data_IF_079699051954
#
_entry.id   IF_079699051954
#
_cell.length_a   1.000
_cell.length_b   1.000
_cell.length_c   1.000
_cell.angle_alpha   90.00
_cell.angle_beta   90.00
_cell.angle_gamma   90.00
#
_symmetry.space_group_name_H-M   'P 1'
#
loop_
_entity.id
_entity.type
_entity.pdbx_description
1 polymer ?
#
# COMPACT_ATOMS: atom_id res chain seq x y z
N UNK A 1 23.96 8.10 -11.29
CA UNK A 1 24.38 9.74 -11.79
C UNK A 1 23.09 10.54 -13.23
N UNK A 2 22.86 9.92 -14.13
CA UNK A 2 21.32 9.62 -14.81
C UNK A 2 20.07 10.14 -14.18
N UNK A 3 19.88 9.44 -13.90
CA UNK A 3 18.65 9.47 -12.90
C UNK A 3 18.77 10.21 -11.85
N UNK A 4 19.55 11.12 -11.12
CA UNK A 4 19.60 12.22 -10.68
C UNK A 4 19.87 13.38 -11.15
N UNK A 5 20.15 13.49 -12.62
CA UNK A 5 19.22 14.71 -13.48
C UNK A 5 18.21 15.06 -14.17
N UNK A 6 18.04 13.40 -14.58
CA UNK A 6 16.33 13.35 -14.73
C UNK A 6 15.37 14.06 -13.41
N UNK A 7 15.67 13.36 -12.41
CA UNK A 7 15.22 13.88 -11.08
C UNK A 7 15.17 15.40 -11.20
N UNK A 8 16.22 16.07 -11.04
CA UNK A 8 16.40 17.51 -10.93
C UNK A 8 15.73 18.18 -11.87
N UNK A 9 15.38 17.77 -12.94
CA UNK A 9 14.48 18.09 -14.09
C UNK A 9 13.08 18.37 -14.25
N UNK A 10 12.51 17.33 -13.68
CA UNK A 10 11.21 16.65 -13.65
C UNK A 10 10.50 16.91 -12.42
N UNK A 11 11.03 16.75 -11.54
CA UNK A 11 10.99 16.47 -9.94
C UNK A 11 10.65 18.60 -9.58
N UNK A 12 9.41 18.97 -9.06
CA UNK A 12 9.72 19.98 -8.30
C UNK A 12 9.25 20.09 -6.92
N UNK A 13 9.43 21.15 -6.17
CA UNK A 13 9.21 20.83 -4.77
C UNK A 13 7.71 21.49 -4.57
N UNK A 14 7.24 22.03 -5.37
CA UNK A 14 5.37 22.41 -5.30
C UNK A 14 5.36 22.70 -6.57
N UNK A 15 3.78 22.51 -5.93
CA UNK A 15 3.19 22.56 -7.39
C UNK A 15 2.94 24.29 -8.22
N UNK A 16 3.46 25.14 -7.41
CA UNK A 16 3.79 26.41 -7.94
C UNK A 16 5.07 26.33 -8.98
N UNK A 17 5.87 26.02 -8.48
CA UNK A 17 7.13 25.58 -9.42
C UNK A 17 7.10 24.73 -10.82
N UNK A 18 6.26 23.64 -10.70
CA UNK A 18 6.29 22.81 -11.75
C UNK A 18 5.13 23.38 -12.89
N UNK A 19 5.95 22.73 -14.34
CA UNK A 19 5.17 23.39 -15.48
C UNK A 19 3.90 22.40 -15.64
N UNK A 20 2.81 22.38 -14.87
CA UNK A 20 1.23 22.21 -15.16
C UNK A 20 0.35 23.18 -15.47
N UNK A 21 -0.83 22.75 -15.95
CA UNK A 21 -1.68 23.75 -15.77
C UNK A 21 -2.35 24.45 -15.17
N UNK A 22 -2.94 25.53 -15.04
CA UNK A 22 -3.38 26.18 -14.04
C UNK A 22 -4.51 25.58 -13.20
N UNK A 23 -5.62 25.01 -13.86
CA UNK A 23 -6.61 23.93 -13.23
C UNK A 23 -6.07 22.97 -12.72
N UNK A 24 -4.79 22.19 -13.08
CA UNK A 24 -4.19 21.47 -12.33
C UNK A 24 -3.63 21.61 -11.32
N UNK A 25 -2.83 22.91 -11.04
CA UNK A 25 -2.56 23.61 -9.81
C UNK A 25 -3.20 23.82 -9.18
N UNK A 26 -4.42 24.40 -9.27
CA UNK A 26 -5.56 24.93 -8.33
C UNK A 26 -5.71 23.56 -7.58
N UNK A 27 -6.36 22.52 -8.32
CA UNK A 27 -6.51 21.34 -7.39
C UNK A 27 -5.77 20.42 -6.77
N UNK A 28 -4.31 20.90 -7.12
CA UNK A 28 -3.18 20.00 -6.18
C UNK A 28 -3.09 20.99 -5.14
N UNK A 29 -3.18 22.42 -4.87
CA UNK A 29 -3.07 23.23 -4.08
C UNK A 29 -4.21 23.21 -3.06
N UNK A 30 -5.76 22.93 -3.66
CA UNK A 30 -7.04 22.53 -2.64
C UNK A 30 -6.07 21.08 -2.13
N UNK A 31 -5.47 20.55 -2.57
CA UNK A 31 -5.31 19.08 -2.26
C UNK A 31 -4.25 18.63 -0.54
N UNK A 32 -3.50 19.74 -1.28
CA UNK A 32 -2.59 19.95 -0.46
C UNK A 32 -2.80 21.37 0.94
N UNK A 33 -3.66 22.13 0.98
CA UNK A 33 -4.17 22.83 2.27
C UNK A 33 -5.07 21.88 2.84
N UNK A 34 -6.05 20.50 2.32
CA UNK A 34 -6.45 19.64 2.58
C UNK A 34 -6.06 19.11 3.21
N UNK A 35 -4.65 18.15 2.85
CA UNK A 35 -4.09 17.30 3.36
C UNK A 35 -3.14 18.08 4.60
N UNK A 36 -2.76 19.21 4.37
CA UNK A 36 -1.64 20.39 5.56
C UNK A 36 -2.86 20.21 7.08
N UNK A 37 -4.14 20.91 6.85
CA UNK A 37 -4.91 20.72 7.71
C UNK A 37 -5.02 19.55 8.54
N UNK A 38 -5.09 18.48 7.31
CA UNK A 38 -5.26 17.03 8.25
C UNK A 38 -3.90 16.55 9.41
N UNK A 39 -2.91 17.27 8.84
CA UNK A 39 -1.56 17.10 8.98
C UNK A 39 -1.31 17.93 10.45
N UNK A 40 -1.84 18.75 10.53
CA UNK A 40 -2.08 19.85 11.48
C UNK A 40 -2.78 19.43 12.86
N UNK A 41 -3.83 18.64 12.98
CA UNK A 41 -4.56 17.81 13.32
C UNK A 41 -3.73 16.26 13.64
N UNK A 42 -2.37 16.13 13.63
CA UNK A 42 -1.97 14.87 13.45
C UNK A 42 -1.91 14.64 15.10
N UNK A 43 -2.61 13.59 15.20
CA UNK A 43 -2.47 13.16 16.93
C UNK A 43 -1.31 12.46 17.20
N UNK A 44 -1.00 12.83 18.37
CA UNK A 44 0.18 12.29 18.91
C UNK A 44 0.65 11.23 18.80
N UNK A 45 1.59 10.57 18.50
CA UNK A 45 2.27 8.68 18.96
C UNK A 45 1.56 7.93 19.87
N UNK A 46 1.49 8.88 20.99
CA UNK A 46 1.15 8.46 22.06
C UNK A 46 -0.21 8.32 22.22
N UNK A 47 -1.07 9.07 21.41
CA UNK A 47 -2.35 8.84 21.54
C UNK A 47 -2.95 7.85 20.37
N UNK A 48 -2.57 7.28 19.37
CA UNK A 48 -2.53 6.29 18.22
C UNK A 48 -3.34 5.47 19.20
N UNK A 49 -4.18 4.63 18.51
CA UNK A 49 -4.95 3.77 19.47
C UNK A 49 -4.57 2.14 18.82
N UNK A 50 -3.01 2.06 19.44
CA UNK A 50 -2.50 1.00 19.18
C UNK A 50 -2.80 -0.66 19.58
N UNK A 51 -3.51 -0.21 21.01
CA UNK A 51 -4.25 -1.99 21.05
C UNK A 51 -5.35 -2.60 20.01
N UNK A 52 -5.79 -0.83 19.10
CA UNK A 52 -6.90 -1.46 17.94
C UNK A 52 -5.79 -1.77 16.96
N UNK A 53 -5.02 -1.41 16.92
CA UNK A 53 -4.14 -2.17 15.72
C UNK A 53 -3.73 -3.38 15.70
N UNK A 54 -3.34 -4.11 17.46
CA UNK A 54 -2.60 -5.35 17.34
C UNK A 54 -3.32 -6.26 17.00
N UNK A 55 -4.79 -5.63 18.24
CA UNK A 55 -5.89 -6.59 17.97
C UNK A 55 -7.00 -7.07 16.77
N UNK A 56 -6.52 -5.87 16.09
CA UNK A 56 -7.60 -5.99 14.23
C UNK A 56 -7.19 -7.09 13.28
N UNK A 57 -7.88 -8.12 13.37
CA UNK A 57 -7.82 -8.70 12.40
C UNK A 57 -7.01 -8.90 11.49
N UNK A 58 -8.22 -8.03 10.52
CA UNK A 58 -7.59 -7.01 8.79
C UNK A 58 -6.14 -6.46 9.28
N UNK A 59 -5.68 -5.76 10.47
CA UNK A 59 -4.47 -5.40 10.65
C UNK A 59 -3.69 -6.44 10.54
N UNK A 60 -3.44 -7.66 11.21
CA UNK A 60 -2.86 -8.55 10.99
C UNK A 60 -2.23 -9.08 9.91
N UNK A 61 -3.37 -9.57 9.09
CA UNK A 61 -3.81 -10.14 7.71
C UNK A 61 -2.99 -9.11 6.80
N UNK A 62 -3.14 -7.63 6.66
CA UNK A 62 -1.90 -7.15 5.93
C UNK A 62 -0.29 -7.33 6.83
N UNK A 63 -0.11 -6.89 7.83
CA UNK A 63 1.47 -7.40 8.59
C UNK A 63 1.56 -9.39 8.34
N UNK A 64 0.81 -10.40 8.07
CA UNK A 64 1.29 -11.21 7.96
C UNK A 64 1.53 -11.75 6.12
N UNK A 65 0.70 -10.87 5.27
CA UNK A 65 0.68 -10.35 3.96
C UNK A 65 2.49 -9.95 3.51
N UNK A 66 2.76 -9.06 4.54
CA UNK A 66 3.87 -8.54 4.17
C UNK A 66 5.07 -9.12 4.77
N UNK A 67 5.00 -9.99 5.92
CA UNK A 67 5.84 -10.74 6.54
C UNK A 67 6.29 -12.14 5.26
N UNK A 68 5.41 -13.00 4.98
CA UNK A 68 5.15 -13.60 3.57
C UNK A 68 5.85 -12.89 2.55
N UNK A 69 5.63 -12.14 2.34
CA UNK A 69 6.42 -11.26 1.17
C UNK A 69 7.81 -11.27 0.93
N UNK A 70 8.26 -10.57 2.31
CA UNK A 70 9.57 -9.87 2.52
C UNK A 70 10.28 -11.51 2.54
N UNK A 71 9.84 -12.42 3.44
CA UNK A 71 10.11 -13.72 3.07
C UNK A 71 10.77 -14.10 1.87
N UNK A 72 9.97 -14.91 1.09
CA UNK A 72 10.10 -14.94 -0.56
C UNK A 72 10.53 -14.36 -1.24
N UNK A 73 10.47 -12.37 -1.07
CA UNK A 73 11.52 -11.96 -1.76
C UNK A 73 12.79 -12.07 -1.42
N UNK A 74 12.90 -12.01 -0.10
CA UNK A 74 14.67 -12.12 0.03
C UNK A 74 15.11 -13.60 -0.28
N UNK A 75 14.44 -14.78 -0.38
CA UNK A 75 14.82 -15.74 -0.67
C UNK A 75 15.06 -15.82 -2.10
N UNK A 76 14.60 -15.04 -3.10
CA UNK A 76 14.92 -14.78 -4.74
C UNK A 76 15.87 -14.22 -4.86
N UNK A 77 15.99 -12.96 -3.96
CA UNK A 77 17.24 -12.17 -4.22
C UNK A 77 18.78 -12.85 -3.78
N UNK A 78 18.57 -12.93 -2.59
CA UNK A 78 19.79 -13.84 -2.03
C UNK A 78 20.10 -15.07 -1.95
N UNK A 79 19.03 -16.10 -2.23
CA UNK A 79 19.64 -17.47 -2.33
C UNK A 79 19.46 -18.28 -3.80
N UNK A 80 18.51 -17.68 -4.31
CA UNK A 80 18.38 -18.29 -5.58
C UNK A 80 19.75 -18.22 -6.65
N UNK A 81 20.26 -17.41 -6.38
CA UNK A 81 22.01 -17.28 -7.09
C UNK A 81 22.79 -18.35 -7.18
N UNK A 82 22.62 -18.63 -5.49
CA UNK A 82 23.03 -19.86 -4.90
C UNK A 82 22.57 -20.79 -5.06
N UNK A 83 21.17 -21.14 -5.32
CA UNK A 83 21.06 -22.41 -5.63
C UNK A 83 21.30 -23.03 -6.70
N UNK A 84 21.13 -21.81 -7.76
CA UNK A 84 21.82 -22.48 -9.18
C UNK A 84 23.10 -22.76 -9.23
N UNK A 85 23.59 -22.16 -8.15
CA UNK A 85 25.34 -22.33 -8.68
C UNK A 85 25.39 -23.83 -7.86
N UNK A 86 25.43 -23.81 -6.55
CA UNK A 86 25.46 -25.07 -5.47
C UNK A 86 24.65 -26.53 -6.25
N UNK A 87 23.50 -26.31 -7.18
CA UNK A 87 22.57 -27.35 -7.45
C UNK A 87 22.87 -28.03 -8.63
N UNK A 88 23.35 -26.88 -9.66
CA UNK A 88 24.00 -26.92 -10.82
C UNK A 88 25.25 -26.75 -11.42
N UNK A 89 25.82 -26.26 -10.55
CA UNK A 89 27.46 -26.03 -11.30
C UNK A 89 27.30 -25.04 -12.60
N UNK A 90 26.66 -23.94 -12.15
CA UNK A 90 26.06 -22.85 -13.68
C UNK A 90 27.14 -21.97 -14.05
N UNK A 91 27.35 -21.68 -14.70
CA UNK A 91 28.40 -20.45 -14.93
C UNK A 91 27.25 -18.73 -14.65
N UNK A 92 28.99 -18.21 -13.73
CA UNK A 92 28.03 -16.87 -13.22
C UNK A 92 27.06 -16.21 -14.23
N UNK A 93 27.82 -16.11 -15.63
CA UNK A 93 26.80 -15.22 -16.42
C UNK A 93 25.49 -15.68 -16.67
N UNK A 94 24.93 -17.35 -16.34
CA UNK A 94 24.22 -17.83 -16.71
C UNK A 94 23.40 -17.43 -15.78
N UNK A 95 24.27 -17.74 -14.61
CA UNK A 95 23.40 -17.53 -13.12
C UNK A 95 22.47 -15.87 -13.05
N UNK A 96 23.63 -15.26 -13.50
CA UNK A 96 22.78 -13.64 -13.39
C UNK A 96 21.48 -12.96 -14.37
N UNK A 97 21.84 -14.23 -15.57
CA UNK A 97 20.39 -13.98 -16.39
C UNK A 97 18.60 -14.66 -15.60
N UNK A 98 19.44 -16.01 -14.71
CA UNK A 98 18.19 -16.36 -13.96
C UNK A 98 17.69 -15.97 -13.31
N UNK A 99 18.75 -15.47 -12.52
CA UNK A 99 18.08 -14.58 -11.01
C UNK A 99 18.01 -13.02 -11.42
N UNK A 100 17.91 -12.40 -12.07
CA UNK A 100 17.32 -11.39 -12.80
C UNK A 100 16.10 -11.49 -13.53
N UNK A 101 15.66 -12.27 -14.41
CA UNK A 101 14.61 -12.74 -15.19
C UNK A 101 13.34 -12.60 -14.42
N UNK A 102 13.05 -13.53 -13.39
CA UNK A 102 12.11 -13.29 -12.17
C UNK A 102 11.45 -12.13 -11.88
N UNK A 103 12.55 -10.81 -11.56
CA UNK A 103 12.05 -9.50 -11.19
C UNK A 103 11.18 -8.97 -12.29
N UNK A 104 12.16 -9.01 -13.59
CA UNK A 104 11.27 -8.26 -15.02
C UNK A 104 10.28 -8.64 -15.24
N UNK A 105 10.06 -10.27 -14.87
CA UNK A 105 8.53 -10.60 -14.87
C UNK A 105 7.65 -10.11 -14.08
N UNK A 106 7.92 -9.68 -12.89
CA UNK A 106 7.31 -9.06 -11.78
C UNK A 106 7.18 -7.82 -11.99
N UNK A 107 7.87 -6.29 -12.66
CA UNK A 107 7.84 -5.88 -12.85
C UNK A 107 6.59 -5.67 -14.24
N UNK A 108 6.63 -6.26 -15.10
CA UNK A 108 6.06 -6.62 -16.16
C UNK A 108 4.47 -6.60 -15.75
N UNK A 109 4.61 -7.31 -14.40
CA UNK A 109 2.97 -8.23 -14.17
C UNK A 109 2.40 -6.88 -13.64
N UNK A 110 3.15 -6.38 -12.27
CA UNK A 110 2.77 -5.28 -11.81
C UNK A 110 2.11 -4.07 -12.37
N UNK A 111 2.39 -3.58 -13.82
CA UNK A 111 1.40 -2.51 -14.51
C UNK A 111 0.42 -3.15 -14.69
N UNK A 112 -0.29 -3.97 -15.21
CA UNK A 112 -0.75 -5.01 -15.54
C UNK A 112 -2.03 -5.35 -14.69
N UNK A 113 -1.35 -5.97 -13.29
CA UNK A 113 -2.17 -5.96 -12.42
C UNK A 113 -2.44 -4.99 -11.53
N UNK A 114 -1.81 -4.06 -11.38
CA UNK A 114 -2.71 -2.35 -10.53
C UNK A 114 -3.98 -1.92 -11.73
N UNK A 115 -3.71 -1.91 -12.98
CA UNK A 115 -4.71 -1.33 -13.75
C UNK A 115 -6.13 -2.34 -13.76
N UNK A 116 -5.70 -3.81 -13.85
CA UNK A 116 -6.34 -4.65 -13.78
C UNK A 116 -7.36 -4.58 -12.48
N UNK A 117 -6.91 -4.95 -11.50
CA UNK A 117 -7.90 -4.61 -10.04
C UNK A 117 -8.27 -3.25 -9.64
N UNK A 118 -7.65 -1.89 -10.16
CA UNK A 118 -8.48 -0.97 -10.14
C UNK A 118 -9.30 -0.79 -11.01
N UNK A 119 -9.51 -1.58 -12.05
CA UNK A 119 -10.63 -1.72 -13.00
C UNK A 119 -11.79 -2.20 -12.23
N UNK A 120 -11.56 -3.37 -11.71
CA UNK A 120 -12.84 -4.03 -11.02
C UNK A 120 -13.52 -3.42 -9.63
N UNK A 121 -12.75 -2.47 -8.87
CA UNK A 121 -13.35 -1.68 -8.56
C UNK A 121 -14.00 -0.28 -9.38
N UNK A 122 -13.20 -0.10 -9.86
CA UNK A 122 -13.94 1.22 -10.47
C UNK A 122 -15.37 1.04 -11.30
N UNK A 123 -15.24 -0.46 -12.26
CA UNK A 123 -16.49 -1.09 -12.41
C UNK A 123 -17.76 -1.37 -11.58
N UNK A 124 -17.26 -1.36 -10.38
CA UNK A 124 -18.03 -2.00 -9.34
C UNK A 124 -18.47 -3.44 -9.72
N UNK A 125 -17.69 -3.89 -10.01
CA UNK A 125 -17.55 -5.78 -10.49
C UNK A 125 -17.33 -6.65 -9.29
N UNK A 126 -16.46 -5.96 -8.37
CA UNK A 126 -16.44 -6.56 -7.06
C UNK A 126 -16.23 -5.63 -5.99
N UNK A 127 -16.79 -6.05 -4.64
CA UNK A 127 -16.49 -4.98 -3.37
C UNK A 127 -14.89 -4.33 -3.17
N UNK A 128 -14.33 -3.80 -3.02
CA UNK A 128 -13.06 -3.32 -1.93
C UNK A 128 -12.66 -4.29 -1.50
N UNK A 129 -12.98 -5.27 -0.51
CA UNK A 129 -12.84 -6.61 0.13
C UNK A 129 -12.66 -7.91 -0.23
N UNK A 130 -13.24 -7.94 -1.72
CA UNK A 130 -13.24 -9.36 -2.29
C UNK A 130 -12.09 -8.56 -3.71
N UNK A 131 -11.74 -7.99 -3.98
CA UNK A 131 -10.84 -6.98 -4.67
C UNK A 131 -9.69 -7.39 -4.29
N UNK A 132 -8.83 -6.90 -2.91
CA UNK A 132 -8.24 -7.02 -2.25
C UNK A 132 -7.62 -8.65 -1.84
N UNK A 133 -8.75 -9.55 -1.78
CA UNK A 133 -8.24 -10.68 -1.36
C UNK A 133 -8.20 -11.52 -2.78
N UNK A 134 -8.63 -11.30 -3.46
CA UNK A 134 -8.37 -11.90 -4.90
C UNK A 134 -6.85 -11.82 -5.15
N UNK A 135 -7.15 -10.44 -5.19
CA UNK A 135 -5.31 -9.82 -5.60
C UNK A 135 -4.31 -10.81 -5.04
N UNK A 136 -4.60 -10.48 -3.46
CA UNK A 136 -3.45 -11.25 -2.65
C UNK A 136 -3.76 -12.99 -2.70
N UNK A 137 -4.46 -13.62 -2.99
CA UNK A 137 -5.22 -14.81 -3.21
C UNK A 137 -4.32 -15.86 -4.49
N UNK A 138 -4.69 -14.91 -5.72
CA UNK A 138 -4.18 -14.98 -7.21
C UNK A 138 -2.61 -15.06 -6.88
N UNK A 139 -1.83 -13.83 -6.61
CA UNK A 139 -0.56 -13.46 -5.82
C UNK A 139 0.11 -14.75 -5.29
N UNK A 140 0.02 -14.57 -4.13
CA UNK A 140 0.46 -15.36 -3.06
C UNK A 140 0.47 -17.61 -3.19
N UNK A 141 -1.23 -17.50 -4.03
CA UNK A 141 -1.31 -18.93 -4.41
C UNK A 141 -0.35 -19.22 -5.75
N UNK A 142 -0.32 -18.34 -6.18
CA UNK A 142 0.66 -19.03 -7.63
C UNK A 142 1.87 -19.38 -6.86
N UNK A 143 2.60 -17.37 -6.14
CA UNK A 143 3.85 -18.18 -6.22
C UNK A 143 4.09 -18.84 -5.04
N UNK A 144 3.30 -18.88 -4.23
CA UNK A 144 4.07 -20.03 -3.32
C UNK A 144 3.58 -21.41 -3.58
N UNK A 145 2.81 -21.85 -4.72
CA UNK A 145 2.26 -23.26 -5.50
C UNK A 145 3.99 -23.23 -6.44
N UNK A 146 4.00 -22.42 -6.95
CA UNK A 146 5.30 -22.85 -7.64
C UNK A 146 6.73 -22.69 -7.08
N UNK A 147 6.21 -21.69 -5.88
CA UNK A 147 7.97 -22.27 -4.85
C UNK A 147 7.95 -23.53 -4.61
N UNK A 148 6.62 -23.91 -4.08
CA UNK A 148 6.31 -25.37 -3.49
C UNK A 148 7.11 -26.68 -4.40
N UNK A 149 6.52 -26.03 -5.47
CA UNK A 149 6.55 -27.37 -7.16
C UNK A 149 8.15 -27.25 -7.24
N UNK A 150 8.74 -26.41 -7.21
CA UNK A 150 10.35 -25.90 -7.50
C UNK A 150 11.31 -27.25 -6.16
N UNK A 151 10.19 -27.43 -4.71
CA UNK A 151 10.83 -28.19 -4.41
C UNK A 151 11.00 -29.88 -4.50
N UNK A 152 10.35 -30.35 -5.53
CA UNK A 152 10.13 -31.84 -5.78
C UNK A 152 10.83 -31.39 -7.55
N UNK A 153 12.01 -30.75 -8.14
CA UNK A 153 12.06 -30.54 -9.69
C UNK A 153 13.59 -30.43 -9.06
N UNK A 154 14.15 -31.17 -9.91
CA UNK A 154 15.84 -31.51 -10.17
C UNK A 154 16.09 -30.76 -11.86
N UNK A 155 14.99 -30.31 -12.38
CA UNK A 155 15.48 -29.90 -13.47
C UNK A 155 15.57 -27.66 -13.43
N UNK A 156 16.69 -27.21 -13.94
CA UNK A 156 16.96 -25.72 -13.47
C UNK A 156 16.52 -25.48 -14.76
N UNK A 157 15.74 -25.37 -15.97
CA UNK A 157 15.25 -24.89 -16.38
C UNK A 157 13.90 -24.88 -16.42
N UNK A 158 13.03 -26.15 -15.50
CA UNK A 158 11.99 -26.11 -14.86
C UNK A 158 11.79 -25.37 -13.89
N UNK A 159 12.38 -25.04 -12.90
CA UNK A 159 12.74 -24.05 -11.52
C UNK A 159 12.78 -22.64 -12.08
N UNK A 160 13.29 -22.64 -13.15
CA UNK A 160 13.35 -21.18 -13.54
C UNK A 160 12.04 -21.02 -14.23
N UNK A 161 11.68 -21.25 -14.87
CA UNK A 161 10.11 -21.39 -15.44
C UNK A 161 8.90 -20.70 -14.45
N UNK A 162 8.97 -21.55 -13.11
CA UNK A 162 8.38 -21.98 -12.07
C UNK A 162 8.87 -20.47 -11.14
N UNK A 163 9.70 -20.35 -10.88
CA UNK A 163 10.49 -18.67 -10.58
C UNK A 163 9.76 -17.56 -11.30
N UNK A 164 10.15 -17.46 -12.53
CA UNK A 164 9.47 -16.33 -13.07
C UNK A 164 7.68 -16.58 -13.36
N UNK A 165 6.97 -17.17 -13.52
CA UNK A 165 6.02 -17.50 -13.33
C UNK A 165 5.29 -17.42 -11.82
N UNK A 166 5.95 -17.59 -10.53
CA UNK A 166 5.79 -16.60 -9.49
C UNK A 166 5.69 -15.64 -9.66
N UNK A 167 6.97 -15.24 -9.58
CA UNK A 167 7.73 -13.36 -9.49
C UNK A 167 6.50 -13.29 -10.43
N UNK A 168 6.00 -13.43 -11.56
CA UNK A 168 5.33 -12.81 -11.97
C UNK A 168 3.70 -12.51 -11.56
N UNK A 169 3.17 -13.10 -11.05
CA UNK A 169 1.95 -13.17 -10.65
C UNK A 169 1.98 -12.83 -9.07
N UNK A 170 2.88 -12.68 -8.25
CA UNK A 170 3.30 -12.10 -7.09
C UNK A 170 3.00 -10.78 -7.31
N UNK A 171 2.95 -9.94 -8.09
CA UNK A 171 3.26 -8.73 -8.32
C UNK A 171 1.68 -7.97 -8.22
N UNK A 172 0.44 -9.06 -8.47
CA UNK A 172 -0.96 -8.75 -8.05
C UNK A 172 -1.44 -8.44 -6.60
N UNK A 173 -0.38 -9.02 -6.07
CA UNK A 173 -1.06 -9.21 -4.16
C UNK A 173 -0.28 -7.63 -3.87
N UNK A 174 0.84 -6.98 -4.68
CA UNK A 174 0.82 -5.34 -4.19
C UNK A 174 -0.50 -4.58 -4.76
N UNK A 175 -1.43 -4.96 -4.67
CA UNK A 175 -2.75 -4.17 -5.18
C UNK A 175 -3.58 -5.41 -4.09
N UNK A 176 -3.80 -6.26 -3.47
CA UNK A 176 -4.23 -6.20 -1.91
C UNK A 176 -3.56 -6.03 -1.14
N UNK A 177 -2.97 -6.51 -0.39
CA UNK A 177 -2.10 -6.23 1.23
C UNK A 177 -1.40 -4.50 0.97
N UNK A 178 -0.92 -4.00 0.39
CA UNK A 178 0.11 -3.08 0.20
C UNK A 178 -0.81 -1.47 0.45
N UNK A 179 -1.72 -1.69 -0.49
CA UNK A 179 -2.87 -0.62 -0.53
C UNK A 179 -3.57 -0.62 0.59
N UNK A 180 -4.06 -1.83 1.13
CA UNK A 180 -5.24 -2.26 2.03
C UNK A 180 -5.12 -1.21 3.53
N UNK A 181 -3.76 -0.41 4.02
CA UNK A 181 -3.96 0.15 5.13
C UNK A 181 -4.67 1.57 4.36
N UNK A 182 -4.99 2.33 3.73
CA UNK A 182 -6.18 3.42 3.15
C UNK A 182 -7.40 2.60 3.38
N UNK A 183 -7.41 1.70 3.08
CA UNK A 183 -9.09 0.82 3.10
C UNK A 183 -10.01 1.11 4.24
N UNK A 184 -8.55 0.37 5.21
CA UNK A 184 -8.78 0.12 6.48
C UNK A 184 -9.02 1.17 7.59
N UNK A 185 -7.88 2.44 7.61
CA UNK A 185 -8.16 3.38 8.22
C UNK A 185 -7.39 4.36 7.33
N UNK A 186 -8.37 5.50 6.49
CA UNK A 186 -7.13 6.36 5.78
C UNK A 186 -6.43 7.18 6.70
N UNK A 187 -7.41 7.86 7.66
CA UNK A 187 -6.14 8.74 8.46
C UNK A 187 -5.23 8.68 9.60
N UNK A 188 -5.18 7.25 9.77
CA UNK A 188 -3.81 6.17 10.42
C UNK A 188 -3.26 5.41 8.89
N UNK A 189 -2.97 5.54 8.07
CA UNK A 189 -2.84 4.97 7.05
C UNK A 189 -1.25 4.82 7.21
N UNK A 190 -0.39 6.44 7.94
CA UNK A 190 0.83 5.92 7.79
C UNK A 190 1.51 5.11 8.87
N UNK A 191 0.90 5.55 10.18
CA UNK A 191 1.32 4.33 11.36
C UNK A 191 0.83 3.32 10.79
N UNK A 192 -0.17 2.53 10.35
CA UNK A 192 -0.48 1.00 9.95
C UNK A 192 0.49 0.91 8.63
N UNK A 193 0.93 1.52 8.21
CA UNK A 193 1.85 1.19 6.86
C UNK A 193 3.18 1.44 7.32
N UNK A 194 3.51 1.68 8.50
CA UNK A 194 4.46 1.73 9.37
C UNK A 194 4.80 0.04 10.04
N UNK A 195 3.53 -0.17 11.20
CA UNK A 195 3.80 -1.60 11.10
C UNK A 195 3.57 -2.45 10.29
N UNK A 196 3.04 -2.48 8.99
CA UNK A 196 3.08 -3.60 8.71
C UNK A 196 4.47 -3.31 7.37
N UNK A 197 5.53 -2.35 7.35
CA UNK A 197 6.50 -2.95 7.15
C UNK A 197 7.51 -3.66 8.15
N UNK A 198 6.95 -3.74 9.31
CA UNK A 198 7.65 -4.74 10.20
C UNK A 198 8.03 -6.05 9.89
N UNK A 199 7.14 -6.15 8.44
CA UNK A 199 6.71 -7.79 8.38
C UNK A 199 8.29 -8.36 7.00
N UNK A 200 9.29 -6.79 7.13
CA UNK A 200 10.77 -7.03 7.07
C UNK A 200 11.29 -8.39 7.88
N UNK A 201 10.79 -8.59 8.76
CA UNK A 201 11.11 -9.43 9.68
C UNK A 201 11.21 -10.84 9.08
N UNK A 202 10.14 -11.24 7.94
CA UNK A 202 10.09 -12.47 7.17
C UNK A 202 11.60 -12.66 6.51
N UNK A 203 12.02 -11.21 5.90
CA UNK A 203 13.42 -11.44 5.21
C UNK A 203 14.22 -11.67 6.04
N UNK A 204 14.58 -11.47 7.30
CA UNK A 204 15.54 -11.54 8.04
C UNK A 204 15.76 -13.05 8.35
N UNK A 205 14.26 -13.97 8.99
CA UNK A 205 14.23 -14.75 9.54
C UNK A 205 14.16 -16.33 7.94
N UNK A 206 14.08 -15.47 6.43
CA UNK A 206 14.31 -16.16 5.09
C UNK A 206 15.96 -16.49 5.26
N UNK A 207 16.45 -15.08 5.58
CA UNK A 207 18.21 -15.46 4.84
C UNK A 207 19.03 -15.95 6.31
N UNK A 208 18.39 -16.00 7.57
CA UNK A 208 18.81 -17.14 8.72
C UNK A 208 17.74 -18.12 8.95
N UNK A 209 17.13 -18.79 7.99
CA UNK A 209 16.78 -19.58 8.07
C UNK A 209 18.20 -20.65 7.01
N UNK A 210 18.33 -19.95 5.85
CA UNK A 210 19.06 -20.22 4.85
C UNK A 210 20.14 -20.44 5.27
N UNK A 211 21.11 -19.41 6.73
CA UNK A 211 22.27 -19.75 7.00
C UNK A 211 22.75 -20.79 7.74
N UNK A 212 21.42 -21.38 8.35
CA UNK A 212 21.66 -22.66 9.26
C UNK A 212 21.48 -23.96 8.38
N UNK A 213 21.10 -24.26 7.13
CA UNK A 213 20.93 -24.75 6.62
C UNK A 213 23.02 -25.66 6.11
N UNK A 214 22.87 -27.31 6.39
CA UNK A 214 24.56 -27.57 7.07
C UNK A 214 24.89 -27.56 5.63
N UNK A 215 26.35 -26.83 5.86
CA UNK A 215 27.63 -27.17 4.57
C UNK A 215 28.12 -25.72 3.89
N UNK A 216 29.29 -25.95 3.96
CA UNK A 216 30.08 -25.23 2.75
C UNK A 216 29.32 -25.21 1.48
N UNK A 217 28.23 -26.32 0.95
CA UNK A 217 28.23 -26.88 -0.36
C UNK A 217 26.67 -27.19 -0.02
N UNK A 218 25.81 -26.44 0.08
CA UNK A 218 24.30 -26.94 -0.23
C UNK A 218 23.97 -28.00 -1.33
N UNK A 219 23.11 -29.25 -0.47
CA UNK A 219 22.78 -30.30 -0.97
C UNK A 219 21.81 -29.57 -2.39
N UNK A 220 21.18 -30.09 -3.39
CA UNK A 220 20.22 -30.10 -3.66
C UNK A 220 18.64 -30.34 -2.45
N UNK A 221 19.05 -31.20 -2.07
CA UNK A 221 17.82 -31.61 -1.10
C UNK A 221 17.97 -30.38 0.00
N UNK A 222 18.75 -29.55 0.58
CA UNK A 222 18.77 -28.66 1.50
C UNK A 222 17.97 -27.38 0.59
N UNK A 223 18.37 -27.20 -0.21
CA UNK A 223 17.53 -25.96 -1.50
C UNK A 223 16.19 -26.61 -1.55
N UNK A 224 15.88 -27.74 -2.11
CA UNK A 224 14.25 -28.41 -1.77
C UNK A 224 14.01 -28.34 -0.22
N UNK A 225 14.15 -28.40 0.74
CA UNK A 225 13.59 -28.07 2.25
C UNK A 225 13.11 -26.68 1.97
N UNK A 226 14.34 -25.87 1.80
CA UNK A 226 13.96 -24.39 1.92
C UNK A 226 12.78 -24.06 1.42
N UNK A 227 12.77 -24.24 -0.20
CA UNK A 227 11.91 -24.16 -1.44
C UNK A 227 10.23 -24.22 -0.41
N UNK A 228 10.36 -25.62 0.05
CA UNK A 228 8.98 -26.45 0.43
C UNK A 228 8.49 -25.30 2.18
N UNK A 229 9.50 -25.20 2.46
CA UNK A 229 9.19 -24.25 3.45
C UNK A 229 8.35 -22.43 3.57
N UNK A 230 9.44 -22.28 2.30
CA UNK A 230 9.15 -20.60 1.63
C UNK A 230 7.39 -20.66 0.83
N UNK A 231 7.21 -21.95 0.30
CA UNK A 231 5.89 -22.72 -0.15
C UNK A 231 5.06 -22.56 0.62
N UNK A 232 4.71 -23.33 1.73
CA UNK A 232 3.81 -23.42 2.73
C UNK A 232 3.98 -22.34 3.07
N UNK A 233 4.63 -21.59 3.78
CA UNK A 233 4.55 -20.34 4.16
C UNK A 233 4.03 -18.97 3.63
N UNK A 234 3.86 -19.10 2.15
CA UNK A 234 3.48 -18.40 0.96
C UNK A 234 2.08 -18.93 0.93
N UNK A 235 1.83 -19.88 1.24
CA UNK A 235 -0.02 -20.74 0.86
C UNK A 235 -0.52 -20.30 2.22
N UNK A 236 -0.03 -20.34 3.32
CA UNK A 236 -0.35 -20.48 4.61
C UNK A 236 -0.72 -18.95 4.63
N UNK A 237 0.43 -17.73 4.26
CA UNK A 237 -0.15 -16.56 4.45
C UNK A 237 -1.58 -16.36 3.76
N UNK A 238 -1.79 -16.58 2.14
CA UNK A 238 -2.19 -16.30 1.63
C UNK A 238 -4.12 -16.66 1.92
N UNK A 239 -4.15 -18.09 2.53
CA UNK A 239 -5.31 -18.39 3.29
C UNK A 239 -5.51 -17.57 4.50
N UNK A 240 -4.63 -17.07 5.45
CA UNK A 240 -4.87 -16.04 6.38
C UNK A 240 -5.55 -14.91 6.09
N UNK A 241 -5.10 -14.52 4.67
CA UNK A 241 -5.63 -12.89 4.08
C UNK A 241 -6.51 -13.29 3.50
N UNK A 242 -7.06 -14.33 2.71
CA UNK A 242 -8.34 -14.81 2.63
C UNK A 242 -9.53 -14.28 3.68
N UNK A 243 -9.22 -15.22 4.80
CA UNK A 243 -10.25 -15.27 5.84
C UNK A 243 -9.98 -14.23 6.42
N UNK A 244 -9.34 -13.63 6.95
CA UNK A 244 -9.27 -12.16 7.72
C UNK A 244 -8.85 -11.12 6.81
N UNK A 245 -8.86 -10.58 5.96
CA UNK A 245 -8.63 -9.22 5.40
C UNK A 245 -9.96 -8.79 5.18
N UNK A 246 -9.87 -7.18 5.36
CA UNK A 246 -10.70 -6.72 5.23
C UNK A 246 -10.75 -4.91 4.07
N UNK A 247 -11.37 -4.96 3.14
CA UNK A 247 -11.26 -3.58 2.22
C UNK A 247 -12.71 -2.45 2.58
N UNK A 248 -12.64 -2.89 4.07
CA UNK A 248 -13.94 -1.64 4.52
C UNK A 248 -13.49 -0.80 5.79
N UNK A 249 -13.60 0.16 6.06
CA UNK A 249 -13.19 1.26 6.92
C UNK A 249 -14.00 0.60 8.73
N UNK A 250 -12.34 0.23 9.40
CA UNK A 250 -12.70 -0.52 10.37
C UNK A 250 -13.43 0.50 11.69
N UNK A 251 -14.10 0.28 12.53
CA UNK A 251 -15.00 0.41 13.24
C UNK A 251 -14.70 1.34 14.31
N UNK A 252 -13.26 1.43 14.25
CA UNK A 252 -12.35 2.08 15.59
C UNK A 252 -11.94 3.37 14.62
N UNK A 253 -11.64 3.01 13.70
CA UNK A 253 -10.94 4.37 12.73
C UNK A 253 -12.15 5.50 12.43
N UNK A 254 -12.48 6.28 13.37
CA UNK A 254 -13.09 8.07 13.62
C UNK A 254 -13.27 8.59 11.83
N UNK A 255 -14.31 9.05 11.90
CA UNK A 255 -14.62 9.17 10.54
C UNK A 255 -14.64 10.79 10.61
N UNK A 256 -13.27 11.84 10.08
CA UNK A 256 -13.00 13.11 10.22
C UNK A 256 -14.18 13.25 9.30
N UNK A 257 -14.69 13.24 8.32
CA UNK A 257 -16.02 13.67 7.56
C UNK A 257 -17.36 13.16 7.66
N UNK A 258 -17.43 12.54 9.31
CA UNK A 258 -19.09 12.27 9.40
C UNK A 258 -19.69 13.64 9.04
N UNK A 259 -20.53 13.94 8.42
CA UNK A 259 -21.41 14.83 8.14
C UNK A 259 -20.35 15.61 6.35
N UNK A 260 -19.67 15.48 5.84
CA UNK A 260 -18.78 15.69 4.65
C UNK A 260 -19.54 14.67 3.40
N UNK A 261 -20.28 15.40 2.36
CA UNK A 261 -20.47 14.12 1.71
C UNK A 261 -19.45 13.64 0.68
N UNK A 262 -19.42 12.15 0.76
CA UNK A 262 -18.72 11.25 -0.06
C UNK A 262 -18.03 11.76 -1.19
N UNK A 263 -16.93 11.80 -1.86
CA UNK A 263 -16.65 11.46 -3.00
C UNK A 263 -17.63 10.34 -4.08
N UNK A 264 -18.28 9.55 -3.56
CA UNK A 264 -18.93 8.51 -4.03
C UNK A 264 -20.63 9.50 -3.89
N UNK A 265 -21.00 10.57 -3.47
CA UNK A 265 -22.07 11.27 -3.41
C UNK A 265 -21.89 12.54 -4.57
N UNK A 266 -20.80 12.70 -4.53
CA UNK A 266 -20.34 13.76 -5.73
C UNK A 266 -20.76 13.45 -7.41
N UNK A 267 -21.89 14.10 -7.56
CA UNK A 267 -22.97 13.65 -8.92
C UNK A 267 -21.35 13.18 -10.10
N UNK A 268 -21.16 12.54 -11.26
CA UNK A 268 -20.05 11.94 -12.03
C UNK A 268 -19.62 13.29 -12.89
N UNK A 269 -20.44 13.69 -13.13
CA UNK A 269 -20.88 15.28 -13.94
C UNK A 269 -19.20 16.02 -13.67
N UNK A 270 -19.52 16.39 -12.11
CA UNK A 270 -17.83 17.16 -11.29
C UNK A 270 -16.44 16.57 -11.83
N UNK A 271 -16.39 15.23 -11.50
CA UNK A 271 -15.53 14.14 -11.78
C UNK A 271 -15.11 13.78 -13.13
N UNK A 272 -15.93 14.06 -13.98
CA UNK A 272 -15.07 13.98 -15.53
C UNK A 272 -14.68 14.92 -16.65
N UNK A 273 -14.20 16.00 -15.47
CA UNK A 273 -13.68 17.24 -16.45
C UNK A 273 -14.32 17.67 -17.66
N UNK A 274 -15.76 17.54 -17.91
CA UNK A 274 -16.35 17.98 -18.80
C UNK A 274 -17.09 19.43 -17.66
N UNK A 275 -16.23 20.58 -18.04
CA UNK A 275 -17.15 21.84 -18.11
C UNK A 275 -17.75 21.82 -19.07
N UNK A 276 -19.27 21.31 -19.67
CA UNK A 276 -19.89 21.78 -20.19
C UNK A 276 -20.09 23.42 -19.16
N UNK A 277 -20.61 24.36 -19.98
CA UNK A 277 -20.77 25.36 -19.59
C UNK A 277 -21.70 25.69 -18.06
N UNK A 278 -20.68 26.85 -17.64
CA UNK A 278 -21.27 27.64 -16.24
C UNK A 278 -22.26 27.65 -15.53
N UNK A 279 -23.38 26.65 -14.83
CA UNK A 279 -24.27 27.08 -14.25
C UNK A 279 -24.81 28.46 -14.08
N UNK A 280 -25.76 29.22 -14.37
CA UNK A 280 -25.73 30.61 -13.86
C UNK A 280 -25.79 30.49 -12.73
N UNK A 281 -25.31 31.88 -11.92
CA UNK A 281 -25.14 31.99 -10.80
C UNK A 281 -26.49 31.98 -9.95
N UNK A 282 -27.53 32.41 -10.18
CA UNK A 282 -28.49 31.96 -10.00
C UNK A 282 -29.10 31.29 -9.36
N UNK A 283 -28.63 29.68 -9.92
CA UNK A 283 -29.16 28.61 -9.64
C UNK A 283 -28.31 28.12 -8.32
N UNK A 284 -26.49 28.74 -7.88
CA UNK A 284 -25.61 28.17 -7.15
C UNK A 284 -26.32 28.80 -5.79
N UNK A 285 -26.66 29.83 -5.95
CA UNK A 285 -27.29 30.78 -4.31
C UNK A 285 -27.64 29.91 -3.35
N UNK A 286 -28.28 29.26 -3.41
CA UNK A 286 -29.58 28.56 -2.45
C UNK A 286 -28.76 27.30 -2.00
N UNK A 287 -27.98 26.76 -2.71
CA UNK A 287 -26.53 25.93 -1.60
C UNK A 287 -25.91 26.42 -0.66
N UNK A 288 -25.22 28.00 -1.44
CA UNK A 288 -24.50 28.04 -0.69
C UNK A 288 -24.83 28.73 0.40
N UNK A 289 -25.98 29.17 0.69
CA UNK A 289 -26.70 29.31 1.61
C UNK A 289 -27.35 28.87 2.95
N UNK A 290 -27.41 27.78 2.20
CA UNK A 290 -28.06 26.29 2.89
C UNK A 290 -26.52 26.07 3.90
N UNK A 291 -24.95 26.33 3.11
CA UNK A 291 -24.09 25.64 3.69
C UNK A 291 -23.25 26.62 5.07
N UNK A 292 -23.67 28.40 4.33
CA UNK A 292 -23.44 28.78 5.43
C UNK A 292 -24.05 28.96 6.93
N UNK A 293 -25.42 28.63 7.04
CA UNK A 293 -26.56 28.56 7.67
C UNK A 293 -26.14 27.13 8.91
N UNK A 294 -25.17 26.08 8.43
CA UNK A 294 -24.72 25.24 9.22
C UNK A 294 -23.57 25.92 10.09
N UNK A 295 -22.82 26.67 9.20
CA UNK A 295 -21.29 27.03 9.76
C UNK A 295 -21.99 28.20 10.85
N UNK A 296 -22.45 28.98 11.10
CA UNK A 296 -22.93 29.64 11.69
C UNK A 296 -23.86 29.73 13.53
N UNK A 297 -24.42 28.66 13.19
CA UNK A 297 -25.10 27.99 13.96
C UNK A 297 -24.48 27.18 15.45
N UNK A 298 -23.91 27.86 16.78
CA UNK A 298 -23.63 27.79 17.36
C UNK A 298 -22.19 27.50 18.10
N UNK A 299 -21.55 28.73 18.49
CA UNK A 299 -20.59 28.63 20.00
C UNK A 299 -21.35 30.30 20.18
N UNK A 300 -22.01 30.75 20.98
CA UNK A 300 -21.70 31.74 21.74
C UNK A 300 -20.64 31.87 22.47
N UNK A 301 -19.74 32.81 22.92
CA UNK A 301 -18.82 33.05 23.69
C UNK A 301 -19.14 33.00 25.25
N UNK A 302 -18.79 32.55 26.51
CA UNK A 302 -18.99 33.04 27.64
C UNK A 302 -18.32 34.12 27.88
N UNK A 303 -19.37 35.00 28.17
CA UNK A 303 -18.74 36.16 28.92
C UNK A 303 -18.51 36.23 30.33
N UNK A 304 -16.95 35.78 30.34
CA UNK A 304 -16.39 36.62 31.64
C UNK A 304 -16.07 37.93 31.64
N UNK A 305 -16.99 38.31 32.73
CA UNK A 305 -17.37 40.09 33.39
C UNK A 305 -15.97 39.79 34.54
N UNK A 306 -14.57 40.39 33.96
CA UNK A 306 -13.99 41.39 34.71
C UNK A 306 -13.86 42.63 34.96
N UNK A 307 -14.71 43.17 36.06
CA UNK A 307 -14.36 44.51 36.40
C UNK A 307 -13.46 45.02 37.09
N UNK A 308 -13.43 46.39 36.87
CA UNK A 308 -12.74 46.87 38.10
C UNK A 308 -11.15 47.64 38.31
N UNK A 309 -10.95 49.27 38.08
CA UNK A 309 -10.23 49.41 38.79
C UNK A 309 -8.47 49.76 37.88
N UNK A 310 -8.40 51.31 38.18
CA UNK A 310 -8.10 52.04 38.12
C UNK A 310 -7.31 53.19 36.96
N UNK A 311 -7.85 54.53 37.13
CA UNK A 311 -7.39 55.69 37.06
C UNK A 311 -5.78 55.89 37.51
N UNK A 312 -4.96 56.54 36.67
CA UNK A 312 -4.15 56.93 36.64
C UNK A 312 -2.93 58.24 35.61
N UNK A 313 -3.30 58.96 35.90
CA UNK A 313 -3.06 59.67 35.38
C UNK A 313 -1.40 60.40 35.74
N UNK A 314 -0.52 61.16 34.76
CA UNK A 314 0.22 62.18 35.10
C UNK A 314 1.75 62.01 34.35
N UNK A 315 2.10 63.07 33.56
CA UNK A 315 3.56 63.25 32.83
C UNK A 315 4.15 62.71 31.61
#
# INVERSE_FOLDING_TARGET
VAWAFVWLLVVYPSPEQATIGDSERELLREQLEAAQNRATQSTSIFELPWKKFFTSLPVMAIWVGSFCRNFIFAMLISEVPQYFKDSYGLPTATIGVLSAAPHVCMVIFMSFGSVFFDKLIQKQLLSVTWTRKLAQFIGYGVQGGCTLAIAFIDDYKQAFILLCVGAAFSAFAISGFQTNPLDLAPQYAGPLTGIVRTGMLGAVVSTSLASLLPGRSRTLESWQKMFMIGGILHLAGAVFYLLFASGERQSWAKDPTAGQPRAEDIPREVYNGHFADEPRRSEAEPLLRSVESVTHGGIKPASHRYGGLMNGSVN
#
